data_IF_047746794262
#
_entry.id   IF_047746794262
#
_cell.length_a   1.000
_cell.length_b   1.000
_cell.length_c   1.000
_cell.angle_alpha   90.00
_cell.angle_beta   90.00
_cell.angle_gamma   90.00
#
_symmetry.space_group_name_H-M   'P 1'
#
loop_
_entity.id
_entity.type
_entity.pdbx_description
1 polymer ?
#
# COMPACT_ATOMS: atom_id res chain seq x y z
N UNK A 1 3.03 -61.18 -39.84
CA UNK A 1 1.86 -59.75 -39.81
C UNK A 1 2.05 -58.95 -38.52
N UNK A 2 2.89 -58.17 -38.81
CA UNK A 2 3.59 -56.74 -39.40
C UNK A 2 2.65 -55.67 -38.84
N UNK A 3 3.27 -54.90 -38.14
CA UNK A 3 3.04 -53.35 -38.15
C UNK A 3 1.88 -53.22 -37.36
N UNK A 4 2.27 -52.09 -36.23
CA UNK A 4 3.54 -50.91 -36.51
C UNK A 4 3.17 -50.26 -34.96
N UNK A 5 4.38 -49.49 -34.70
CA UNK A 5 4.63 -48.46 -33.92
C UNK A 5 4.21 -46.86 -34.56
N UNK A 6 3.64 -46.20 -33.92
CA UNK A 6 4.25 -44.50 -33.35
C UNK A 6 2.80 -43.45 -33.51
N UNK A 7 2.79 -42.28 -32.65
CA UNK A 7 3.66 -41.54 -32.53
C UNK A 7 3.08 -40.89 -30.96
N UNK A 8 4.47 -40.06 -30.71
CA UNK A 8 4.55 -39.33 -29.78
C UNK A 8 3.33 -37.96 -30.08
N UNK A 9 3.05 -37.42 -28.95
CA UNK A 9 1.96 -35.99 -28.72
C UNK A 9 2.61 -35.08 -28.10
N UNK A 10 4.15 -34.12 -28.37
CA UNK A 10 4.58 -33.09 -27.87
C UNK A 10 4.05 -31.96 -29.15
N UNK A 11 3.03 -31.34 -28.66
CA UNK A 11 3.23 -30.32 -29.10
C UNK A 11 2.11 -29.09 -28.34
N UNK A 12 2.46 -28.26 -28.02
CA UNK A 12 2.02 -26.29 -27.51
C UNK A 12 2.71 -25.50 -27.16
N UNK A 13 3.75 -25.49 -27.92
CA UNK A 13 4.38 -24.65 -28.07
C UNK A 13 3.46 -23.24 -29.12
N UNK A 14 3.09 -22.40 -28.17
CA UNK A 14 2.17 -20.95 -28.74
C UNK A 14 3.56 -20.21 -29.82
N UNK A 15 3.14 -20.13 -31.14
CA UNK A 15 3.80 -19.54 -31.88
C UNK A 15 3.52 -18.20 -32.16
N UNK A 16 5.08 -17.69 -30.94
CA UNK A 16 5.23 -16.40 -31.09
C UNK A 16 5.33 -15.88 -32.47
N UNK A 17 4.72 -15.17 -33.17
CA UNK A 17 4.43 -14.62 -34.36
C UNK A 17 5.80 -13.38 -34.52
N UNK A 18 6.87 -13.81 -35.23
CA UNK A 18 7.71 -12.96 -34.82
C UNK A 18 7.21 -11.93 -35.88
N UNK A 19 7.66 -10.83 -35.52
CA UNK A 19 6.96 -9.66 -36.40
C UNK A 19 8.30 -8.89 -37.17
N UNK A 20 8.05 -8.98 -38.32
CA UNK A 20 9.09 -8.63 -39.53
C UNK A 20 9.69 -7.58 -39.23
N UNK A 21 10.89 -7.60 -39.00
CA UNK A 21 12.25 -6.77 -38.66
C UNK A 21 12.26 -6.21 -40.36
N UNK A 22 11.57 -4.96 -40.53
CA UNK A 22 11.72 -4.47 -41.70
C UNK A 22 10.56 -3.42 -42.57
N UNK A 23 9.53 -3.38 -41.83
CA UNK A 23 8.07 -3.07 -42.09
C UNK A 23 8.50 -1.04 -41.79
N UNK A 24 8.49 -0.16 -43.06
CA UNK A 24 8.37 1.15 -42.18
C UNK A 24 7.01 1.24 -41.51
N UNK A 25 7.23 1.57 -39.97
CA UNK A 25 6.69 1.75 -38.98
C UNK A 25 5.42 2.97 -39.00
N UNK A 26 4.45 3.03 -40.39
CA UNK A 26 3.29 4.11 -40.23
C UNK A 26 3.27 4.74 -39.26
N UNK A 27 2.78 5.59 -38.67
CA UNK A 27 2.03 5.98 -37.86
C UNK A 27 1.17 5.75 -37.64
N UNK A 28 1.04 5.11 -36.30
CA UNK A 28 -0.62 4.61 -36.10
C UNK A 28 -1.38 5.96 -35.50
N UNK A 29 -2.50 6.30 -36.41
CA UNK A 29 -3.00 7.66 -35.94
C UNK A 29 -3.63 7.89 -35.03
N UNK A 30 -4.73 8.97 -34.65
CA UNK A 30 -5.21 9.08 -33.36
C UNK A 30 -6.11 7.74 -33.61
N UNK A 31 -6.15 7.36 -31.63
CA UNK A 31 -6.83 6.21 -31.37
C UNK A 31 -7.50 6.35 -30.29
N UNK A 32 -8.73 6.48 -30.04
CA UNK A 32 -10.02 6.66 -29.09
C UNK A 32 -9.96 5.28 -28.49
N UNK A 33 -9.52 5.45 -27.51
CA UNK A 33 -9.55 4.68 -26.03
C UNK A 33 -10.40 4.87 -25.08
N UNK A 34 -11.55 4.24 -24.62
CA UNK A 34 -12.10 4.57 -24.04
C UNK A 34 -13.01 5.95 -24.17
N UNK A 35 -13.65 6.63 -25.08
CA UNK A 35 -13.92 7.94 -24.98
C UNK A 35 -12.99 8.92 -25.36
N UNK A 36 -11.86 8.71 -25.23
CA UNK A 36 -10.42 9.85 -24.95
C UNK A 36 -9.30 9.35 -26.27
N UNK A 37 -9.45 10.78 -26.84
CA UNK A 37 -8.30 10.58 -28.07
C UNK A 37 -7.09 10.37 -27.51
N UNK A 38 -6.30 9.63 -28.19
CA UNK A 38 -4.68 9.36 -27.90
C UNK A 38 -4.34 9.69 -28.75
N UNK A 39 -3.16 10.56 -28.81
CA UNK A 39 -2.17 10.67 -29.84
C UNK A 39 -0.91 9.55 -29.46
N UNK A 40 -0.38 9.44 -30.88
CA UNK A 40 0.77 8.53 -30.42
C UNK A 40 1.73 8.23 -29.59
N UNK A 41 2.27 9.60 -29.32
CA UNK A 41 2.96 9.69 -28.26
C UNK A 41 2.34 9.80 -27.16
N UNK A 42 0.87 9.67 -26.51
CA UNK A 42 0.62 9.98 -25.53
C UNK A 42 0.25 8.75 -24.93
N UNK A 43 0.24 8.60 -23.28
CA UNK A 43 0.20 6.86 -22.86
C UNK A 43 -1.14 7.02 -21.87
N UNK A 44 -1.87 6.27 -21.99
CA UNK A 44 -3.13 6.75 -20.56
C UNK A 44 -2.28 5.91 -19.77
N UNK A 45 -3.17 7.14 -18.35
CA UNK A 45 -2.56 6.31 -17.38
C UNK A 45 -2.07 5.18 -16.54
N UNK A 46 -3.26 4.51 -16.72
CA UNK A 46 -2.98 2.71 -15.76
C UNK A 46 -1.40 2.23 -17.07
N UNK A 47 -1.22 2.70 -18.29
CA UNK A 47 0.15 2.10 -19.01
C UNK A 47 1.41 2.64 -18.25
N UNK A 48 0.84 4.42 -18.00
CA UNK A 48 2.27 4.71 -17.30
C UNK A 48 2.95 3.78 -16.07
N UNK A 49 1.60 3.70 -15.03
CA UNK A 49 2.05 2.85 -13.79
C UNK A 49 2.25 1.71 -14.21
N UNK A 50 2.15 0.88 -15.26
CA UNK A 50 2.38 -0.64 -15.78
C UNK A 50 3.95 -0.41 -16.01
N UNK A 51 4.12 0.10 -16.65
CA UNK A 51 5.92 0.54 -17.68
C UNK A 51 6.88 1.13 -16.41
N UNK A 52 6.09 1.77 -15.41
CA UNK A 52 6.80 1.84 -14.39
C UNK A 52 7.12 1.02 -12.85
N UNK A 53 6.00 0.11 -12.99
CA UNK A 53 6.16 -1.25 -12.58
C UNK A 53 7.03 -2.13 -13.08
N UNK A 54 7.08 -2.38 -13.77
CA UNK A 54 8.31 -2.90 -15.42
C UNK A 54 9.41 -2.41 -15.19
N UNK A 55 9.82 -1.08 -15.09
CA UNK A 55 11.38 -0.83 -14.93
C UNK A 55 12.19 -0.52 -13.53
N UNK A 56 10.72 -0.59 -12.60
CA UNK A 56 11.30 -1.04 -10.76
C UNK A 56 11.19 -2.18 -10.78
N UNK A 57 11.18 -3.06 -11.71
CA UNK A 57 11.54 -4.68 -11.60
C UNK A 57 10.08 -4.84 -10.51
N UNK A 58 9.07 -4.16 -10.42
CA UNK A 58 7.87 -4.78 -9.35
C UNK A 58 6.68 -5.59 -10.33
N UNK A 59 5.94 -6.58 -9.54
CA UNK A 59 4.83 -6.75 -9.96
C UNK A 59 3.83 -6.17 -10.61
N UNK A 60 3.14 -6.61 -11.57
CA UNK A 60 2.32 -5.69 -12.02
C UNK A 60 1.47 -5.03 -11.11
N UNK A 61 0.56 -4.04 -11.69
CA UNK A 61 -0.46 -3.37 -10.71
C UNK A 61 -1.50 -3.79 -10.85
N UNK A 62 -2.50 -3.74 -9.53
CA UNK A 62 -3.71 -4.40 -9.45
C UNK A 62 -4.63 -3.26 -9.17
N UNK A 63 -5.43 -3.26 -9.79
CA UNK A 63 -7.10 -2.69 -10.14
C UNK A 63 -8.07 -3.31 -9.15
N UNK A 64 -8.18 -3.18 -8.02
CA UNK A 64 -9.73 -3.40 -7.06
C UNK A 64 -10.82 -3.00 -7.16
N UNK A 65 -11.80 -3.06 -7.42
CA UNK A 65 -13.25 -1.95 -7.56
C UNK A 65 -13.38 -1.92 -5.62
N UNK A 66 -13.85 -1.07 -5.27
CA UNK A 66 -14.39 -0.36 -3.82
C UNK A 66 -15.40 -0.31 -3.84
N UNK A 67 -15.92 0.19 -2.27
CA UNK A 67 -17.55 0.18 -2.32
C UNK A 67 -17.59 1.92 -2.40
N UNK A 68 -18.53 2.06 -3.23
CA UNK A 68 -19.09 3.40 -3.18
C UNK A 68 -20.56 3.74 -3.11
N UNK A 69 -20.75 5.17 -1.85
CA UNK A 69 -22.06 5.12 -1.29
C UNK A 69 -23.46 5.68 -2.59
N UNK A 70 -22.61 6.04 -3.60
CA UNK A 70 -23.44 6.43 -5.01
C UNK A 70 -23.95 5.15 -5.62
N UNK A 71 -25.26 5.26 -5.83
CA UNK A 71 -25.81 4.24 -6.92
C UNK A 71 -25.82 4.50 -8.44
N UNK A 72 -25.10 3.53 -8.77
CA UNK A 72 -24.58 3.39 -10.01
C UNK A 72 -23.17 4.28 -10.97
N UNK A 73 -22.19 4.44 -9.61
CA UNK A 73 -21.34 5.17 -9.47
C UNK A 73 -20.18 4.22 -8.83
N UNK A 74 -18.72 4.24 -10.02
CA UNK A 74 -17.87 2.99 -9.79
C UNK A 74 -16.56 3.80 -9.35
N UNK A 75 -16.13 3.21 -7.93
CA UNK A 75 -14.92 3.49 -7.55
C UNK A 75 -13.71 2.65 -7.92
N UNK A 76 -12.59 2.43 -7.88
CA UNK A 76 -11.45 1.67 -7.74
C UNK A 76 -10.24 1.87 -6.97
N UNK A 77 -9.61 1.24 -6.20
CA UNK A 77 -7.86 1.52 -5.56
C UNK A 77 -7.63 0.86 -6.56
N UNK A 78 -6.28 1.60 -7.18
CA UNK A 78 -4.77 1.07 -7.34
C UNK A 78 -4.03 0.44 -6.15
N UNK A 79 -3.96 -0.62 -6.27
CA UNK A 79 -2.57 -1.50 -5.61
C UNK A 79 -1.44 -1.63 -6.28
N UNK A 80 -0.44 -1.54 -5.77
CA UNK A 80 0.95 -1.09 -6.11
C UNK A 80 1.74 -2.49 -5.24
N UNK A 81 1.60 -3.76 -5.65
CA UNK A 81 2.27 -4.91 -4.43
C UNK A 81 3.91 -4.52 -4.71
N UNK A 82 4.63 -4.29 -3.24
CA UNK A 82 5.81 -4.60 -3.42
C UNK A 82 6.64 -5.70 -3.54
N UNK A 83 7.72 -6.32 -4.06
CA UNK A 83 8.40 -7.56 -4.72
C UNK A 83 8.47 -8.30 -3.24
N UNK A 84 8.97 -7.73 -1.87
CA UNK A 84 9.12 -8.20 -0.94
C UNK A 84 8.57 -8.63 0.20
N UNK A 85 7.53 -7.40 0.36
CA UNK A 85 6.97 -7.43 1.66
C UNK A 85 5.38 -6.67 1.63
N UNK A 86 4.52 -7.66 1.18
CA UNK A 86 2.98 -7.13 1.76
C UNK A 86 2.76 -6.08 2.49
N UNK A 87 3.03 -6.00 2.97
CA UNK A 87 2.95 -4.29 3.99
C UNK A 87 3.67 -3.25 3.81
N UNK A 88 4.43 -3.55 2.58
CA UNK A 88 4.24 -2.23 1.86
C UNK A 88 3.83 -1.49 0.40
N UNK A 89 3.02 -2.71 0.39
CA UNK A 89 2.29 -2.30 -0.45
C UNK A 89 1.35 -1.27 -0.34
N UNK A 90 1.52 -0.26 -1.31
CA UNK A 90 0.96 1.02 -1.95
C UNK A 90 -0.38 0.92 -2.44
N UNK A 91 -1.30 1.58 -1.81
CA UNK A 91 -2.97 1.66 -2.27
C UNK A 91 -3.40 3.06 -1.77
N UNK A 92 -4.13 3.17 -3.59
CA UNK A 92 -4.27 4.64 -3.74
C UNK A 92 -5.46 4.80 -4.12
N UNK A 93 -6.54 5.44 -3.40
CA UNK A 93 -7.94 5.42 -4.19
C UNK A 93 -8.39 7.30 -4.19
N UNK A 94 -8.86 7.51 -5.48
CA UNK A 94 -9.57 8.56 -5.23
C UNK A 94 -10.47 8.24 -4.67
N UNK A 95 -10.97 9.38 -3.91
CA UNK A 95 -11.80 10.04 -3.35
C UNK A 95 -13.31 10.16 -4.40
N UNK A 96 -13.51 11.00 -5.37
CA UNK A 96 -14.23 10.92 -6.28
C UNK A 96 -15.08 9.84 -7.23
N UNK A 97 -16.37 9.68 -6.72
CA UNK A 97 -16.67 8.45 -7.73
C UNK A 97 -17.23 8.94 -9.38
N UNK A 98 -16.51 7.79 -9.87
CA UNK A 98 -16.83 7.97 -11.66
C UNK A 98 -17.99 6.79 -12.56
N UNK A 99 -18.30 7.58 -13.50
CA UNK A 99 -19.30 6.83 -14.14
C UNK A 99 -19.25 5.60 -15.11
N UNK A 100 -18.30 5.51 -15.28
CA UNK A 100 -17.43 4.18 -15.93
C UNK A 100 -16.20 3.59 -14.57
N UNK A 101 -16.75 2.29 -15.06
CA UNK A 101 -15.37 1.64 -13.98
C UNK A 101 -13.94 1.48 -14.87
N UNK A 102 -14.03 2.16 -16.08
CA UNK A 102 -12.33 1.94 -17.02
C UNK A 102 -11.79 3.42 -16.31
N UNK A 103 -12.84 4.68 -16.35
CA UNK A 103 -12.57 5.84 -15.84
C UNK A 103 -12.03 5.97 -14.61
N UNK A 104 -12.53 5.14 -13.54
CA UNK A 104 -12.60 5.50 -11.84
C UNK A 104 -11.19 4.33 -12.05
N UNK A 105 -10.45 3.62 -13.31
CA UNK A 105 -9.23 2.57 -12.83
C UNK A 105 -8.14 3.85 -13.60
N UNK A 106 -8.59 4.43 -14.78
CA UNK A 106 -7.67 5.90 -14.92
C UNK A 106 -7.23 6.45 -13.96
N UNK A 107 -8.31 7.48 -13.25
CA UNK A 107 -8.09 8.24 -12.17
C UNK A 107 -7.10 7.45 -11.24
N UNK A 108 -7.85 5.83 -10.20
CA UNK A 108 -6.77 5.09 -9.50
C UNK A 108 -5.29 5.31 -9.75
N UNK A 109 -5.20 5.07 -11.57
CA UNK A 109 -3.73 4.86 -11.85
C UNK A 109 -3.16 6.26 -11.72
N UNK A 110 -3.90 7.74 -12.16
CA UNK A 110 -3.07 8.57 -12.19
C UNK A 110 -3.17 9.09 -10.91
N UNK A 111 -3.70 8.93 -9.64
CA UNK A 111 -3.54 9.08 -8.29
C UNK A 111 -2.07 8.30 -7.99
N UNK A 112 -2.10 7.10 -8.35
CA UNK A 112 -0.91 6.15 -8.09
C UNK A 112 0.29 7.01 -8.54
N UNK A 113 0.36 7.29 -9.78
CA UNK A 113 1.30 7.71 -10.79
C UNK A 113 2.02 9.72 -9.90
N UNK A 114 0.86 10.22 -9.53
CA UNK A 114 1.52 11.33 -8.80
C UNK A 114 2.37 11.07 -7.46
N UNK A 115 1.71 10.30 -6.75
CA UNK A 115 2.52 9.67 -5.33
C UNK A 115 3.91 9.36 -5.93
N UNK A 116 3.98 8.29 -6.70
CA UNK A 116 5.33 7.90 -6.86
C UNK A 116 6.01 9.07 -7.49
N UNK A 117 5.59 10.01 -8.26
CA UNK A 117 6.63 10.97 -9.13
C UNK A 117 5.64 12.47 -9.47
N UNK A 118 5.28 13.06 -8.29
CA UNK A 118 5.12 14.48 -8.58
C UNK A 118 6.18 15.28 -8.61
N UNK A 119 7.40 15.46 -8.97
CA UNK A 119 8.32 16.12 -9.29
C UNK A 119 8.20 16.18 -11.25
N UNK A 120 7.66 14.91 -12.17
CA UNK A 120 8.27 14.91 -13.06
C UNK A 120 7.19 15.71 -13.95
N UNK A 121 7.60 16.01 -15.36
CA UNK A 121 6.16 16.64 -15.77
C UNK A 121 5.49 15.69 -16.91
N UNK A 122 4.97 14.85 -16.19
CA UNK A 122 4.15 13.68 -16.94
C UNK A 122 2.79 14.20 -18.11
N UNK A 123 2.55 15.45 -17.11
CA UNK A 123 1.71 15.88 -18.13
C UNK A 123 1.76 16.15 -19.68
N UNK A 124 2.93 16.39 -20.04
CA UNK A 124 3.17 16.32 -21.50
C UNK A 124 3.23 15.00 -22.05
N UNK A 125 2.51 13.62 -21.41
CA UNK A 125 2.39 12.21 -21.85
C UNK A 125 1.20 12.07 -21.79
N UNK A 126 0.35 12.74 -20.74
CA UNK A 126 -1.17 12.36 -20.66
C UNK A 126 -1.96 12.80 -21.45
N UNK A 127 -3.07 12.10 -22.12
CA UNK A 127 -4.17 12.28 -23.11
C UNK A 127 -4.71 13.66 -22.07
N UNK A 128 -5.94 14.44 -22.63
CA UNK A 128 -6.71 15.05 -22.16
C UNK A 128 -8.42 14.14 -21.80
N UNK A 129 -8.78 13.82 -20.58
CA UNK A 129 -8.71 15.32 -19.81
C UNK A 129 -7.65 14.91 -18.49
N UNK A 130 -6.94 13.93 -18.59
CA UNK A 130 -6.27 12.99 -17.68
C UNK A 130 -4.62 14.09 -17.48
N UNK A 131 -4.50 14.81 -18.48
CA UNK A 131 -3.12 15.93 -18.09
C UNK A 131 -3.95 16.88 -17.58
N UNK A 132 -4.98 17.50 -17.63
CA UNK A 132 -5.42 18.83 -16.73
C UNK A 132 -5.98 18.28 -15.32
N UNK A 133 -6.49 16.82 -14.99
CA UNK A 133 -6.47 15.99 -13.57
C UNK A 133 -4.83 16.20 -12.88
N UNK A 134 -4.34 16.10 -13.73
CA UNK A 134 -2.64 15.61 -13.05
C UNK A 134 -2.08 17.38 -12.46
N UNK A 135 -2.32 18.56 -13.67
CA UNK A 135 -1.93 19.63 -13.11
C UNK A 135 -2.62 20.24 -11.48
N UNK A 136 -4.01 20.02 -11.82
CA UNK A 136 -4.99 20.40 -10.69
C UNK A 136 -4.15 19.52 -9.12
N UNK A 137 -3.81 18.20 -9.10
CA UNK A 137 -3.72 17.70 -7.76
C UNK A 137 -2.41 18.39 -7.23
N UNK A 138 -1.71 19.29 -8.07
CA UNK A 138 -0.42 20.35 -7.44
C UNK A 138 -1.33 21.53 -6.32
N UNK A 139 -2.54 21.65 -6.80
CA UNK A 139 -3.02 23.04 -6.90
C UNK A 139 -4.12 22.51 -5.34
N UNK A 140 -4.61 23.96 -4.76
CA UNK A 140 -5.89 23.68 -4.13
C UNK A 140 -7.27 22.81 -4.66
N UNK A 141 -7.56 23.07 -5.45
CA UNK A 141 -8.29 22.85 -6.86
C UNK A 141 -8.18 20.84 -7.22
N UNK A 142 -7.77 20.13 -6.83
CA UNK A 142 -7.82 18.96 -6.68
C UNK A 142 -8.55 18.25 -7.52
N UNK A 143 -8.97 17.77 -8.78
CA UNK A 143 -9.98 17.01 -9.01
C UNK A 143 -9.78 15.61 -8.51
N UNK A 144 -8.59 15.34 -8.29
CA UNK A 144 -8.34 13.92 -7.73
C UNK A 144 -8.27 13.27 -6.08
N UNK A 145 -8.28 13.67 -5.23
CA UNK A 145 -8.29 13.59 -3.73
C UNK A 145 -8.12 12.10 -3.22
N UNK A 146 -7.31 11.66 -2.74
CA UNK A 146 -7.06 10.61 -1.88
C UNK A 146 -7.41 10.41 -0.87
N UNK A 147 -8.62 8.96 -1.12
CA UNK A 147 -8.98 9.19 0.48
C UNK A 147 -8.23 8.21 1.95
N UNK A 148 -6.79 7.80 1.44
CA UNK A 148 -6.87 7.16 2.57
C UNK A 148 -5.55 7.80 2.92
N UNK A 149 -5.47 8.59 4.42
CA UNK A 149 -4.60 8.96 4.70
C UNK A 149 -3.04 8.37 4.66
N UNK A 150 -3.09 7.22 4.78
CA UNK A 150 -1.32 6.29 4.68
C UNK A 150 -1.70 6.09 3.56
N UNK A 151 -0.32 5.49 2.52
CA UNK A 151 0.31 5.14 1.64
C UNK A 151 0.25 3.55 1.93
N UNK A 152 0.61 3.33 2.77
CA UNK A 152 1.09 1.42 3.01
C UNK A 152 0.34 1.03 4.27
N UNK A 153 0.33 -0.19 4.60
CA UNK A 153 -0.50 -0.87 5.68
C UNK A 153 0.73 -0.94 6.69
N UNK A 154 2.25 -0.57 6.42
CA UNK A 154 3.34 -0.42 7.39
C UNK A 154 2.98 0.77 7.79
N UNK A 155 3.19 1.98 7.19
CA UNK A 155 2.84 3.46 7.94
C UNK A 155 1.70 3.17 8.53
N UNK A 156 0.29 2.61 8.49
CA UNK A 156 -0.71 2.65 9.26
C UNK A 156 -0.54 2.03 10.63
N UNK A 157 0.09 0.63 10.75
CA UNK A 157 0.56 0.38 11.90
C UNK A 157 2.01 0.89 12.78
N UNK A 158 2.90 1.95 12.12
CA UNK A 158 3.50 2.45 12.46
C UNK A 158 3.17 3.32 13.33
N UNK A 159 1.85 3.59 12.98
CA UNK A 159 0.48 5.30 13.58
C UNK A 159 0.09 5.07 14.75
N UNK A 160 -0.40 3.63 14.22
CA UNK A 160 -1.02 3.04 15.48
C UNK A 160 -0.12 2.65 16.68
N UNK A 161 1.21 2.06 16.64
CA UNK A 161 2.37 1.72 17.69
C UNK A 161 2.74 3.11 18.25
N UNK A 162 3.01 4.08 17.37
CA UNK A 162 3.34 5.02 18.07
C UNK A 162 2.27 5.54 19.11
N UNK A 163 0.96 5.69 18.56
CA UNK A 163 -0.30 6.18 19.03
C UNK A 163 -0.40 5.55 20.66
N UNK A 164 0.06 3.93 20.67
CA UNK A 164 -0.22 2.91 22.13
C UNK A 164 1.18 3.62 22.92
N UNK A 165 2.38 3.52 22.48
CA UNK A 165 3.48 4.04 23.14
C UNK A 165 3.46 4.96 23.55
N UNK A 166 2.42 6.29 23.22
CA UNK A 166 2.25 7.12 23.85
C UNK A 166 1.55 7.08 24.78
N UNK A 167 0.17 6.56 24.43
CA UNK A 167 -0.55 6.21 25.96
C UNK A 167 -0.09 5.31 26.70
N UNK A 168 0.95 4.56 27.09
CA UNK A 168 1.46 3.63 27.87
C UNK A 168 2.47 3.89 28.13
N UNK A 169 2.96 5.17 28.15
CA UNK A 169 4.11 6.66 28.15
C UNK A 169 3.59 7.10 29.10
N UNK A 170 2.17 7.88 29.17
CA UNK A 170 1.30 8.74 29.67
C UNK A 170 1.13 7.77 30.98
N UNK A 171 0.58 6.71 30.96
CA UNK A 171 -0.23 5.80 32.26
C UNK A 171 1.24 5.60 32.89
N UNK A 172 2.05 4.87 32.33
CA UNK A 172 3.75 4.76 33.51
C UNK A 172 4.03 6.00 34.30
N UNK A 173 3.97 7.22 33.54
CA UNK A 173 4.22 8.61 34.09
C UNK A 173 3.08 8.83 35.28
N UNK A 174 1.93 8.22 35.35
CA UNK A 174 0.59 8.27 35.82
C UNK A 174 0.78 7.34 37.26
N UNK A 175 1.79 6.21 37.06
CA UNK A 175 1.83 5.41 37.90
C UNK A 175 2.87 5.59 38.47
N UNK A 176 3.87 6.13 38.24
CA UNK A 176 5.26 6.42 39.12
C UNK A 176 4.96 7.77 39.73
N UNK A 177 4.05 8.72 39.07
CA UNK A 177 3.69 9.76 39.87
C UNK A 177 2.74 9.16 41.20
N UNK A 178 1.84 8.55 40.78
CA UNK A 178 1.10 7.94 42.39
C UNK A 178 1.54 6.90 43.11
N UNK A 179 2.90 5.69 42.47
CA UNK A 179 4.01 5.27 43.38
C UNK A 179 4.96 6.41 44.10
N UNK A 180 5.22 7.58 43.63
CA UNK A 180 6.07 8.41 44.60
C UNK A 180 4.86 9.27 45.32
N UNK A 181 3.78 8.72 45.57
CA UNK A 181 2.99 9.75 46.62
C UNK A 181 2.35 8.33 47.49
N UNK A 182 2.29 6.96 46.96
CA UNK A 182 2.68 6.27 47.91
C UNK A 182 3.52 5.86 48.93
N UNK A 183 4.12 6.59 49.64
CA UNK A 183 4.66 6.43 50.88
C UNK A 183 4.31 5.68 51.73
N UNK A 184 4.49 4.55 52.11
CA UNK A 184 3.74 3.72 53.64
C UNK A 184 4.38 4.30 54.68
N UNK A 185 3.66 4.76 55.07
CA UNK A 185 4.25 5.30 57.00
C UNK A 185 3.93 3.93 57.21
N UNK A 186 4.73 2.98 58.02
CA UNK A 186 4.93 2.20 58.59
C UNK A 186 5.38 2.56 60.53
N UNK A 187 5.00 2.54 61.33
CA UNK A 187 5.87 2.76 62.62
C UNK A 187 7.11 1.60 62.70
N UNK A 188 8.18 2.59 63.05
CA UNK A 188 9.14 1.61 63.43
C UNK A 188 9.18 0.27 64.05
N UNK A 189 8.57 -0.03 65.08
CA UNK A 189 8.34 -0.81 65.42
C UNK A 189 7.50 -2.35 64.14
N UNK A 190 6.56 -1.78 63.85
CA UNK A 190 6.26 -2.55 62.28
C UNK A 190 7.39 -2.98 61.92
N UNK A 191 8.12 -1.83 61.39
CA UNK A 191 8.91 -2.27 60.64
C UNK A 191 10.26 -3.00 60.44
N UNK A 192 10.34 -3.59 62.14
CA UNK A 192 11.62 -4.32 62.36
C UNK A 192 10.89 -6.19 62.80
N UNK A 193 9.51 -5.80 63.37
CA UNK A 193 8.58 -6.83 63.17
C UNK A 193 8.72 -7.70 62.11
N UNK A 194 8.67 -6.70 60.76
CA UNK A 194 8.33 -7.47 59.53
C UNK A 194 9.79 -8.10 59.08
N UNK A 195 10.78 -7.00 59.08
CA UNK A 195 12.68 -7.48 58.86
C UNK A 195 12.67 -8.83 59.60
N UNK A 196 12.53 -8.52 60.92
CA UNK A 196 12.35 -10.22 61.68
C UNK A 196 11.82 -11.25 61.14
N UNK A 197 11.03 -11.13 60.57
CA UNK A 197 9.70 -12.07 59.70
C UNK A 197 10.24 -12.54 58.70
N UNK A 198 10.96 -11.57 57.74
CA UNK A 198 11.35 -11.81 56.69
C UNK A 198 12.84 -12.83 56.70
N UNK A 199 13.58 -12.41 58.08
CA UNK A 199 15.18 -12.81 57.94
C UNK A 199 14.72 -14.14 58.48
N UNK A 200 13.96 -14.83 59.52
CA UNK A 200 13.64 -15.83 59.63
C UNK A 200 12.82 -16.78 58.68
N UNK A 201 12.53 -16.29 57.96
CA UNK A 201 11.85 -17.61 56.70
C UNK A 201 12.81 -17.56 55.57
N UNK A 202 13.94 -16.75 55.79
CA UNK A 202 14.83 -16.63 54.84
C UNK A 202 16.11 -17.58 55.45
N UNK A 203 16.17 -17.92 56.69
CA UNK A 203 17.02 -18.16 57.28
C UNK A 203 16.34 -19.97 57.31
N UNK A 204 15.12 -20.21 57.70
CA UNK A 204 14.38 -21.76 57.07
C UNK A 204 14.65 -22.05 56.46
N UNK A 205 14.59 -21.18 55.06
CA UNK A 205 15.06 -21.63 53.71
C UNK A 205 16.17 -21.94 53.19
N UNK A 206 16.64 -21.55 53.81
CA UNK A 206 18.30 -22.27 53.75
C UNK A 206 18.43 -23.41 54.37
N UNK A 207 17.90 -23.99 55.44
CA UNK A 207 18.11 -24.71 55.89
C UNK A 207 17.33 -26.00 55.73
N UNK A 208 16.29 -25.80 54.77
CA UNK A 208 15.60 -27.02 53.63
C UNK A 208 16.55 -26.71 52.41
N UNK A 209 17.43 -26.47 52.26
CA UNK A 209 17.96 -26.75 50.91
C UNK A 209 19.53 -27.12 51.45
N UNK A 210 20.14 -28.05 52.58
CA UNK A 210 21.12 -29.11 53.05
C UNK A 210 20.63 -30.03 53.47
#
# INVERSE_FOLDING_TARGET
KSRGFGPQGVSGVGKRKLRKLGGVVAARGPREIHGVVVKEWQRLPKQLVQEYCQKQKRPRPKFLRCKCDAKDKFRTRCVLPDPKNSAKDIVMAPTEPRDTLQEADQYAALAMLYHLSPSLPLQRKLPEPYAGAWLSMGSDTAQVNVDSKFATKQEKQLHHKKKRELSNRREAKKLQAKARFMKVHMSDEIRRYIENLLESRRHMMKQQQQ
#
